data_IF_400259326170
#
_entry.id   IF_400259326170
#
_cell.length_a   1.000
_cell.length_b   1.000
_cell.length_c   1.000
_cell.angle_alpha   90.00
_cell.angle_beta   90.00
_cell.angle_gamma   90.00
#
_symmetry.space_group_name_H-M   'P 1'
#
loop_
_entity.id
_entity.type
_entity.pdbx_description
1 polymer ?
#
# COMPACT_ATOMS: atom_id res chain seq x y z
N UNK A 1 -8.09 -12.10 7.96
CA UNK A 1 -8.07 -11.26 6.63
C UNK A 1 -8.05 -12.22 5.30
N UNK A 2 -8.78 -12.51 4.35
CA UNK A 2 -8.48 -13.69 3.15
C UNK A 2 -7.58 -13.60 2.81
N UNK A 3 -6.83 -14.73 2.11
CA UNK A 3 -5.62 -14.27 1.05
C UNK A 3 -5.73 -13.91 0.08
N UNK A 4 -4.89 -13.61 -0.80
CA UNK A 4 -5.36 -12.82 -2.35
C UNK A 4 -5.17 -13.49 -2.73
N UNK A 5 -5.72 -13.39 -3.29
CA UNK A 5 -6.43 -14.07 -4.90
C UNK A 5 -5.00 -15.04 -5.55
N UNK A 6 -4.12 -14.71 -5.59
CA UNK A 6 -2.77 -15.18 -6.23
C UNK A 6 -1.79 -15.45 -4.76
N UNK A 7 -2.04 -16.49 -4.08
CA UNK A 7 -1.39 -16.75 -2.74
C UNK A 7 -0.04 -16.94 -3.05
N UNK A 8 1.20 -16.63 -4.14
CA UNK A 8 2.61 -16.58 -4.07
C UNK A 8 2.74 -15.18 -3.81
N UNK A 9 1.76 -13.99 -4.38
CA UNK A 9 2.53 -12.98 -3.87
C UNK A 9 2.11 -12.56 -2.57
N UNK A 10 1.61 -13.49 -1.16
CA UNK A 10 1.57 -12.94 -0.25
C UNK A 10 2.94 -14.02 0.82
N UNK A 11 3.74 -14.78 -0.26
CA UNK A 11 4.20 -15.83 0.40
C UNK A 11 5.56 -15.94 -0.23
N UNK A 12 5.65 -14.54 -1.39
CA UNK A 12 6.91 -14.93 -2.03
C UNK A 12 7.73 -13.63 -1.07
N UNK A 13 9.52 -13.96 -1.20
CA UNK A 13 10.40 -12.61 -0.43
C UNK A 13 9.65 -11.26 -1.41
N UNK A 14 9.67 -10.27 -0.41
CA UNK A 14 9.67 -9.06 -0.37
C UNK A 14 10.80 -8.45 -1.00
N UNK A 15 10.86 -7.81 -1.93
CA UNK A 15 11.94 -6.86 -2.64
C UNK A 15 11.47 -5.10 -3.18
N UNK A 16 12.17 -4.44 -3.08
CA UNK A 16 11.85 -2.59 -3.76
C UNK A 16 11.73 -2.47 -1.86
N UNK A 17 11.20 -0.80 -2.44
CA UNK A 17 10.88 0.06 -1.25
C UNK A 17 10.01 -0.56 -0.15
N UNK A 18 9.63 -1.33 -0.66
CA UNK A 18 7.90 -1.97 0.33
C UNK A 18 8.64 -2.92 1.48
N UNK A 19 9.85 -3.67 0.67
CA UNK A 19 10.41 -4.72 1.87
C UNK A 19 11.02 -4.44 2.80
N UNK A 20 11.26 -3.27 3.48
CA UNK A 20 11.46 -2.97 4.47
C UNK A 20 10.47 -2.81 5.48
N UNK A 21 9.46 -2.41 5.39
CA UNK A 21 8.26 -1.78 5.75
C UNK A 21 7.27 -3.31 6.09
N UNK A 22 7.36 -3.82 5.18
CA UNK A 22 6.70 -5.46 5.46
C UNK A 22 7.45 -6.23 6.50
N UNK A 23 8.61 -5.98 6.24
CA UNK A 23 10.02 -6.68 7.94
C UNK A 23 9.59 -6.38 8.63
N UNK A 24 9.66 -4.63 9.11
CA UNK A 24 9.17 -4.01 10.59
C UNK A 24 7.57 -4.70 11.03
N UNK A 25 6.59 -4.59 9.92
CA UNK A 25 5.76 -5.11 10.63
C UNK A 25 5.19 -6.09 10.91
N UNK A 26 5.90 -7.11 10.50
CA UNK A 26 6.57 -9.12 10.85
C UNK A 26 6.45 -8.19 12.14
N UNK A 27 8.15 -7.96 12.48
CA UNK A 27 8.60 -8.01 13.37
C UNK A 27 7.73 -7.53 14.78
N UNK A 28 6.88 -6.92 14.35
CA UNK A 28 6.27 -5.90 15.44
C UNK A 28 4.31 -7.01 15.44
N UNK A 29 4.43 -8.02 15.11
CA UNK A 29 3.39 -8.46 14.54
C UNK A 29 2.08 -8.02 14.55
N UNK A 30 2.90 -7.17 13.66
CA UNK A 30 1.28 -5.98 12.99
C UNK A 30 0.83 -6.99 11.55
N UNK A 31 -0.42 -6.72 11.21
CA UNK A 31 -1.13 -7.22 10.11
C UNK A 31 -0.40 -6.72 9.08
N UNK A 32 -0.24 -6.75 7.95
CA UNK A 32 0.45 -6.21 6.53
C UNK A 32 -0.24 -5.96 5.45
N UNK A 33 -0.86 -5.03 5.36
CA UNK A 33 -2.14 -4.85 3.70
C UNK A 33 -1.63 -5.34 2.96
N UNK A 34 -2.48 -6.33 2.59
CA UNK A 34 -2.02 -6.96 1.26
C UNK A 34 -2.04 -6.20 -0.04
N UNK A 35 -2.10 -4.81 -0.16
CA UNK A 35 -1.45 -4.32 -1.01
C UNK A 35 0.27 -3.48 -1.30
N UNK A 36 0.42 -3.69 0.25
CA UNK A 36 2.16 -3.66 0.02
C UNK A 36 2.86 -4.72 -0.22
N UNK A 37 2.22 -6.38 0.22
CA UNK A 37 2.85 -7.49 -0.48
C UNK A 37 2.69 -7.29 -2.36
N UNK A 38 1.33 -6.61 -2.55
CA UNK A 38 1.62 -6.53 -4.26
C UNK A 38 2.52 -5.57 -5.04
N UNK A 39 3.08 -4.31 -4.06
CA UNK A 39 4.04 -3.60 -4.69
C UNK A 39 5.23 -3.79 -4.39
N UNK A 40 5.29 -5.18 -3.30
CA UNK A 40 6.58 -5.91 -2.60
C UNK A 40 6.90 -6.75 -4.07
N UNK A 41 6.00 -7.44 -4.38
CA UNK A 41 6.11 -8.62 -5.37
C UNK A 41 7.09 -8.42 -6.94
N UNK A 42 6.74 -6.91 -7.90
CA UNK A 42 7.39 -6.77 -8.89
C UNK A 42 7.72 -5.40 -8.71
N UNK A 43 8.81 -5.26 -7.85
CA UNK A 43 9.39 -3.61 -7.63
C UNK A 43 9.05 -2.73 -9.11
N UNK A 44 10.02 -3.64 -9.74
CA UNK A 44 10.29 -2.80 -11.14
C UNK A 44 9.27 -1.92 -11.83
N UNK A 45 8.04 -2.81 -11.40
CA UNK A 45 6.66 -1.63 -11.99
C UNK A 45 6.52 -1.15 -11.05
N UNK A 46 6.11 -1.89 -9.65
CA UNK A 46 4.67 -0.80 -8.75
C UNK A 46 5.32 0.63 -7.80
N UNK A 47 6.99 0.32 -8.01
CA UNK A 47 7.76 1.67 -7.50
C UNK A 47 7.23 2.98 -8.50
N UNK A 48 7.16 2.51 -9.93
CA UNK A 48 6.33 3.79 -10.48
C UNK A 48 4.99 3.97 -10.41
N UNK A 49 3.78 2.89 -9.05
CA UNK A 49 2.74 3.41 -9.50
C UNK A 49 3.16 4.47 -7.96
N UNK A 50 3.71 3.89 -6.89
CA UNK A 50 3.97 3.97 -5.89
C UNK A 50 4.51 5.43 -5.75
N UNK A 51 5.36 6.06 -6.85
CA UNK A 51 5.64 7.36 -6.75
C UNK A 51 4.33 8.24 -7.33
N UNK A 52 3.53 7.69 -8.53
CA UNK A 52 2.39 8.52 -9.28
C UNK A 52 1.40 8.28 -7.73
N UNK A 53 1.55 7.41 -7.13
CA UNK A 53 0.39 8.07 -5.84
C UNK A 53 0.65 8.74 -5.10
N UNK A 54 1.89 8.90 -4.62
CA UNK A 54 2.62 9.67 -3.91
C UNK A 54 2.31 11.34 -4.19
N UNK A 55 2.90 11.53 -5.45
CA UNK A 55 2.42 12.49 -6.55
C UNK A 55 1.05 13.05 -6.32
N UNK A 56 -0.51 12.25 -6.37
CA UNK A 56 -1.63 12.70 -6.42
C UNK A 56 -1.84 12.86 -5.02
N UNK A 57 -1.40 12.19 -4.16
CA UNK A 57 -2.32 12.34 -2.34
C UNK A 57 -0.94 13.13 -1.57
N UNK A 58 -0.09 13.74 -2.26
CA UNK A 58 0.46 14.61 -1.22
C UNK A 58 2.05 15.53 -2.43
N UNK A 59 1.52 15.79 -3.31
CA UNK A 59 2.15 16.41 -4.59
C UNK A 59 1.41 17.83 -4.06
N UNK A 60 2.28 18.97 -4.70
CA UNK A 60 1.77 19.90 -4.79
C UNK A 60 -0.22 20.09 -5.86
N UNK A 61 -0.62 20.32 -4.74
CA UNK A 61 -2.53 20.81 -5.80
C UNK A 61 -2.75 21.86 -4.66
N UNK A 62 -4.17 22.39 -5.19
CA UNK A 62 -4.70 23.36 -4.71
C UNK A 62 -5.70 22.43 -3.51
N UNK A 63 -5.40 21.35 -3.36
CA UNK A 63 -6.41 20.52 -2.42
C UNK A 63 -4.92 20.32 -1.59
N UNK A 64 -5.61 20.61 0.20
CA UNK A 64 -4.55 20.19 1.08
C UNK A 64 -4.29 18.55 0.94
N UNK A 65 -3.00 17.90 1.57
CA UNK A 65 -3.00 16.69 1.54
C UNK A 65 -4.02 16.20 2.58
N UNK A 66 -4.30 16.67 3.74
CA UNK A 66 -5.14 16.52 4.76
C UNK A 66 -6.77 16.58 3.82
N UNK A 67 -6.83 17.04 3.22
CA UNK A 67 -8.52 17.23 2.86
C UNK A 67 -8.27 15.80 1.70
N UNK A 68 -7.16 15.17 0.96
CA UNK A 68 -7.31 14.18 -0.33
C UNK A 68 -7.26 12.83 0.83
N UNK A 69 -6.29 13.01 2.04
CA UNK A 69 -6.60 11.60 2.87
C UNK A 69 -8.15 11.60 3.36
N UNK A 70 -8.72 12.59 3.68
CA UNK A 70 -9.87 12.29 4.25
C UNK A 70 -10.69 11.98 2.99
N UNK A 71 -10.52 12.54 1.73
CA UNK A 71 -11.64 11.62 0.33
C UNK A 71 -11.16 10.17 1.02
N UNK A 72 -10.04 9.83 0.87
CA UNK A 72 -9.39 8.50 0.76
C UNK A 72 -9.59 7.60 1.58
N UNK A 73 -9.41 7.80 2.86
CA UNK A 73 -9.96 7.60 3.94
C UNK A 73 -12.12 7.34 3.80
N UNK A 74 -12.64 8.22 3.46
CA UNK A 74 -13.89 8.25 2.92
C UNK A 74 -14.64 7.03 2.00
N UNK A 75 -13.87 6.88 1.26
CA UNK A 75 -13.86 6.07 -0.01
C UNK A 75 -13.60 4.96 0.19
N UNK A 76 -12.22 4.24 1.52
CA UNK A 76 -11.95 3.22 1.90
C UNK A 76 -13.12 2.85 2.57
N UNK A 77 -13.65 3.47 4.00
CA UNK A 77 -14.94 3.20 4.54
C UNK A 77 -16.30 2.49 4.02
N UNK A 78 -16.21 3.33 2.23
CA UNK A 78 -17.78 3.36 1.59
C UNK A 78 -17.27 1.75 1.12
N UNK A 79 -16.01 1.36 0.73
CA UNK A 79 -15.71 -0.01 0.24
C UNK A 79 -15.34 -0.81 1.35
N UNK A 80 -15.92 -0.81 2.41
CA UNK A 80 -15.53 -1.80 3.54
C UNK A 80 -14.02 -1.84 3.69
N UNK A 81 -13.11 -1.19 3.33
CA UNK A 81 -11.67 -1.19 3.23
C UNK A 81 -10.81 -0.85 4.33
N UNK A 82 -9.96 -1.72 4.89
CA UNK A 82 -9.71 -1.72 6.27
C UNK A 82 -8.51 -0.50 6.10
N UNK A 83 -7.84 -1.14 5.32
CA UNK A 83 -6.42 0.34 4.91
C UNK A 83 -6.81 0.95 4.18
#
# INVERSE_FOLDING_TARGET
MRPMFLTEVERSDPAGAYARLIGELREAGRPVPQIMHLFAYKPDRTDFLSRFTQGVMRGPSPLPAGFRELIAAFTSRRNDCRF
#
